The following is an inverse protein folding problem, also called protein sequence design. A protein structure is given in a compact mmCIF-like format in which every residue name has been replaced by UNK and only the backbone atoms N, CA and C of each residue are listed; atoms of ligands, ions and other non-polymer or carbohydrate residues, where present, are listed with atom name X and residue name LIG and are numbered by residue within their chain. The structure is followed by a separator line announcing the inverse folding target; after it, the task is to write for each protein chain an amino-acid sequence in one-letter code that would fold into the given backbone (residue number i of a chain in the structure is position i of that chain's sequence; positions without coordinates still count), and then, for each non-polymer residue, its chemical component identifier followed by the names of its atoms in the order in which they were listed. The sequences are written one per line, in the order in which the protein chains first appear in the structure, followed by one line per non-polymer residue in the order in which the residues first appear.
data_IF_781822454736
#
_entry.id   IF_781822454736
#
_cell.length_a   1.000
_cell.length_b   1.000
_cell.length_c   1.000
_cell.angle_alpha   90.00
_cell.angle_beta   90.00
_cell.angle_gamma   90.00
#
_symmetry.space_group_name_H-M   'P 1'
#
loop_
_entity.id
_entity.type
_entity.pdbx_description
1 polymer ?
#
# COMPACT_ATOMS: atom_id res chain seq x y z
N UNK A 1 16.55 -6.09 -33.89
CA UNK A 1 16.74 -6.03 -32.78
C UNK A 1 16.22 -6.15 -31.66
N UNK A 2 15.66 -7.32 -30.85
CA UNK A 2 14.74 -7.31 -30.08
C UNK A 2 14.96 -6.97 -28.67
N UNK A 3 14.96 -5.52 -28.36
CA UNK A 3 14.79 -5.24 -26.64
C UNK A 3 13.82 -6.02 -25.92
N UNK A 4 13.84 -6.87 -25.55
CA UNK A 4 12.80 -7.77 -24.44
C UNK A 4 12.35 -6.81 -23.40
N UNK A 5 11.09 -6.84 -23.85
CA UNK A 5 10.31 -6.24 -22.76
C UNK A 5 10.07 -7.10 -21.79
N UNK A 6 11.14 -7.07 -20.56
CA UNK A 6 10.78 -7.80 -19.52
C UNK A 6 9.42 -8.46 -19.15
N UNK A 7 9.52 -9.53 -19.56
CA UNK A 7 7.83 -10.69 -18.70
C UNK A 7 8.46 -11.17 -17.22
N UNK A 8 8.28 -9.97 -16.38
CA UNK A 8 8.28 -10.33 -14.86
C UNK A 8 7.92 -9.16 -13.96
N UNK A 9 6.65 -8.42 -14.26
CA UNK A 9 5.83 -7.93 -13.24
C UNK A 9 4.63 -9.58 -12.78
N UNK A 10 5.23 -10.61 -12.23
CA UNK A 10 4.24 -11.52 -11.58
C UNK A 10 2.99 -10.62 -11.08
N UNK A 11 1.74 -10.95 -11.07
CA UNK A 11 0.86 -10.35 -9.97
C UNK A 11 0.69 -10.61 -8.52
N UNK A 12 2.03 -10.33 -8.04
CA UNK A 12 2.61 -10.90 -6.46
C UNK A 12 2.25 -9.86 -5.41
N UNK A 13 1.55 -9.94 -4.73
CA UNK A 13 1.54 -9.04 -3.44
C UNK A 13 2.76 -8.29 -3.05
N UNK A 14 2.92 -7.13 -2.88
CA UNK A 14 4.29 -6.14 -2.48
C UNK A 14 4.38 -6.93 -0.83
N UNK A 15 5.58 -7.07 -1.03
CA UNK A 15 6.13 -7.49 0.33
C UNK A 15 6.07 -7.07 1.35
N UNK A 16 6.16 -5.15 1.02
CA UNK A 16 6.09 -4.03 2.09
C UNK A 16 5.19 -3.01 1.61
N UNK A 17 5.11 -2.42 1.99
CA UNK A 17 4.11 -0.87 1.85
C UNK A 17 5.50 0.02 0.81
N UNK A 18 6.72 0.02 1.88
CA UNK A 18 7.67 0.92 0.70
C UNK A 18 7.64 0.25 -0.53
N UNK A 19 8.05 -0.85 -0.82
CA UNK A 19 7.86 -1.68 -2.47
C UNK A 19 6.82 -1.43 -2.91
N UNK A 20 5.81 -1.54 -2.62
CA UNK A 20 4.39 -1.00 -2.99
C UNK A 20 4.40 0.63 -3.60
N UNK A 21 4.75 1.12 -2.58
CA UNK A 21 4.57 2.75 -3.11
C UNK A 21 6.12 2.72 -4.39
N UNK A 22 7.46 2.64 -4.10
CA UNK A 22 7.90 1.87 -5.23
C UNK A 22 7.49 1.97 -6.35
N UNK A 23 6.76 0.47 -6.40
CA UNK A 23 6.36 0.01 -7.44
C UNK A 23 4.89 1.04 -8.25
N UNK A 24 4.38 1.13 -7.42
CA UNK A 24 2.88 2.71 -7.64
C UNK A 24 4.01 4.06 -8.35
N UNK A 25 5.19 4.51 -7.86
CA UNK A 25 5.68 5.78 -8.47
C UNK A 25 6.56 5.24 -9.93
N UNK A 26 7.00 4.17 -10.16
CA UNK A 26 6.71 3.45 -11.55
C UNK A 26 6.31 3.61 -11.91
N UNK A 27 5.18 2.86 -11.83
CA UNK A 27 4.44 2.95 -12.77
C UNK A 27 3.42 4.38 -12.87
N UNK A 28 3.32 5.06 -12.28
CA UNK A 28 2.97 6.44 -12.24
C UNK A 28 3.76 6.70 -13.60
N UNK A 29 4.97 7.07 -13.25
CA UNK A 29 5.61 7.45 -14.45
C UNK A 29 5.99 7.15 -16.02
N UNK A 30 5.57 5.61 -15.67
CA UNK A 30 5.72 5.35 -17.24
C UNK A 30 4.05 5.67 -17.62
N UNK A 31 2.93 5.87 -17.23
CA UNK A 31 2.18 6.08 -17.60
C UNK A 31 1.90 7.61 -17.93
N UNK A 32 2.85 8.56 -17.46
CA UNK A 32 2.82 10.33 -17.26
C UNK A 32 3.54 10.35 -18.85
N UNK A 33 4.52 8.82 -19.33
CA UNK A 33 5.46 8.87 -20.33
C UNK A 33 4.89 9.32 -21.17
N UNK A 34 3.32 9.11 -21.58
CA UNK A 34 2.51 8.55 -22.48
C UNK A 34 2.32 7.95 -23.85
N UNK A 35 3.63 7.02 -23.72
CA UNK A 35 4.17 5.83 -24.32
C UNK A 35 3.56 4.29 -24.19
N UNK A 36 2.24 4.37 -23.38
CA UNK A 36 2.16 2.87 -23.47
C UNK A 36 0.62 3.08 -24.26
N UNK A 37 0.61 1.39 -24.77
CA UNK A 37 -0.79 1.13 -25.60
C UNK A 37 -1.28 1.17 -24.73
N UNK A 38 -2.01 0.96 -25.26
CA UNK A 38 -4.08 1.61 -24.51
C UNK A 38 -4.18 -0.19 -23.76
N UNK A 39 -3.74 -1.45 -23.96
CA UNK A 39 -3.92 -2.53 -23.42
C UNK A 39 -2.89 -2.24 -21.82
N UNK A 40 -1.68 -1.74 -22.13
CA UNK A 40 -0.71 -1.55 -21.03
C UNK A 40 -1.21 -0.23 -20.12
N UNK A 41 -1.74 0.43 -20.48
CA UNK A 41 -2.32 1.83 -20.04
C UNK A 41 -3.58 0.76 -18.82
N UNK A 42 -4.41 0.15 -19.37
CA UNK A 42 -5.14 -0.41 -19.17
C UNK A 42 -4.73 -1.42 -17.51
N UNK A 43 -3.97 -2.37 -17.97
CA UNK A 43 -3.22 -2.75 -17.03
C UNK A 43 -2.10 -2.10 -15.61
N UNK A 44 -1.73 -1.54 -16.61
CA UNK A 44 -1.19 -0.27 -14.98
C UNK A 44 -2.00 0.18 -14.41
N UNK A 45 -3.18 0.85 -14.96
CA UNK A 45 -4.17 1.38 -13.93
C UNK A 45 -4.54 0.08 -12.84
N UNK A 46 -4.88 -0.80 -13.31
CA UNK A 46 -5.38 -2.05 -12.73
C UNK A 46 -4.50 -2.56 -11.65
N UNK A 47 -3.05 -2.51 -12.01
CA UNK A 47 -2.31 -3.05 -11.00
C UNK A 47 -1.98 -1.74 -9.68
N UNK A 48 -2.25 0.06 -10.66
CA UNK A 48 -1.86 0.61 -9.27
C UNK A 48 -3.51 0.57 -8.56
N UNK A 49 -4.22 0.39 -9.41
CA UNK A 49 -5.41 -0.17 -8.11
C UNK A 49 -5.22 -0.88 -6.83
N UNK A 50 -4.75 -1.76 -7.37
CA UNK A 50 -4.67 -2.91 -6.30
C UNK A 50 -3.13 -2.46 -5.48
N UNK A 51 -2.42 -1.87 -6.03
CA UNK A 51 -1.29 -1.43 -4.72
C UNK A 51 -1.68 0.00 -4.36
N UNK A 52 -2.85 0.90 -4.20
CA UNK A 52 -3.21 1.57 -3.28
C UNK A 52 -4.03 1.32 -2.64
N UNK A 53 -4.64 0.10 -3.02
CA UNK A 53 -5.54 -0.51 -1.87
C UNK A 53 -4.64 -1.48 -0.99
N UNK A 54 -3.80 -1.89 -1.44
CA UNK A 54 -2.94 -2.61 -0.49
C UNK A 54 -1.79 -1.38 0.62
N UNK A 55 -1.64 -0.42 0.01
CA UNK A 55 -0.73 0.58 1.01
C UNK A 55 -2.16 1.42 2.34
N UNK A 56 -3.41 1.51 1.65
CA UNK A 56 -4.31 1.86 2.33
C UNK A 56 -4.40 0.59 3.55
N UNK A 57 -4.80 -0.51 3.17
CA UNK A 57 -4.94 -1.84 4.35
C UNK A 57 -4.01 -1.51 5.21
N UNK A 58 -2.47 -1.51 5.13
CA UNK A 58 -1.84 -1.36 5.62
C UNK A 58 -1.65 -0.43 6.56
N UNK A 59 -1.93 0.85 6.21
CA UNK A 59 -1.83 2.23 7.10
C UNK A 59 -3.15 1.92 8.16
N UNK A 60 -4.42 1.75 7.65
CA UNK A 60 -5.68 0.93 8.18
C UNK A 60 -5.25 -0.10 9.63
N UNK A 61 -4.72 -0.85 9.02
CA UNK A 61 -4.18 -1.67 10.70
C UNK A 61 -3.03 -1.08 11.48
N UNK A 62 -1.99 -0.34 10.98
CA UNK A 62 -1.01 0.64 11.73
C UNK A 62 -2.07 1.53 12.72
N UNK A 63 -2.95 1.87 12.28
CA UNK A 63 -4.11 3.07 12.46
C UNK A 63 -5.04 2.19 14.22
N UNK A 64 -5.17 0.96 13.22
CA UNK A 64 -5.77 0.24 14.66
C UNK A 64 -5.43 -0.31 15.43
N UNK A 65 -3.54 -0.99 15.44
CA UNK A 65 -2.74 -1.30 16.47
C UNK A 65 -2.19 -0.09 17.33
N UNK A 66 -2.31 1.32 16.82
CA UNK A 66 -2.05 2.32 17.70
C UNK A 66 -3.27 2.87 18.50
N UNK A 67 -4.74 2.39 17.89
CA UNK A 67 -5.49 3.11 19.16
C UNK A 67 -5.75 2.05 20.07
N UNK A 68 -5.80 0.78 19.89
CA UNK A 68 -5.65 -0.57 20.82
C UNK A 68 -4.50 -0.42 21.90
N UNK A 69 -3.26 0.29 21.76
CA UNK A 69 -2.34 0.61 22.71
C UNK A 69 -2.80 1.66 23.59
N UNK A 70 -3.25 2.79 22.83
CA UNK A 70 -3.56 4.08 23.49
C UNK A 70 -4.71 3.71 24.17
N UNK A 71 -5.84 3.05 24.02
CA UNK A 71 -6.64 2.13 24.68
C UNK A 71 -6.47 1.74 26.19
N UNK A 72 -5.42 0.62 25.74
CA UNK A 72 -5.29 -0.14 26.88
C UNK A 72 -4.32 0.31 27.68
N UNK A 73 -3.57 1.71 27.26
CA UNK A 73 -2.76 2.50 28.06
C UNK A 73 -3.46 3.81 29.11
N UNK A 74 -4.93 3.58 28.85
CA UNK A 74 -5.99 4.38 29.26
C UNK A 74 -6.66 3.31 30.58
N UNK A 75 -6.65 2.08 30.16
CA UNK A 75 -7.57 1.31 31.27
C UNK A 75 -6.74 1.51 32.27
N UNK A 76 -5.37 1.26 32.76
CA UNK A 76 -4.49 1.14 33.94
C UNK A 76 -4.42 2.35 34.83
N UNK A 77 -5.30 3.44 34.04
CA UNK A 77 -5.59 4.87 34.86
C UNK A 77 -7.09 5.07 35.45
N UNK A 78 -8.05 4.03 34.61
CA UNK A 78 -9.54 4.29 34.87
C UNK A 78 -9.48 3.71 36.02
N UNK A 79 -9.09 2.56 36.09
CA UNK A 79 -9.44 1.50 37.77
C UNK A 79 -9.08 1.83 39.05
N UNK A 80 -8.46 3.15 38.90
CA UNK A 80 -7.28 3.58 39.83
C UNK A 80 -7.86 4.88 40.97
N UNK A 81 -8.93 5.77 40.18
CA UNK A 81 -9.59 6.43 41.04
C UNK A 81 -11.13 6.27 41.91
N UNK A 82 -11.16 5.23 42.54
CA UNK A 82 -12.40 5.13 43.13
C UNK A 82 -11.75 4.52 44.14
N UNK A 83 -11.04 5.48 45.15
CA UNK A 83 -10.89 5.62 46.48
C UNK A 83 -11.30 6.64 47.05
N UNK A 84 -12.62 6.08 47.85
CA UNK A 84 -13.57 7.42 48.81
C UNK A 84 -12.93 9.12 49.00
#
# INVERSE_FOLDING_TARGET
MSKKIPAAVAAAVPASFEEAMAELAQLVTQMEAGQLPLEASVAAYQRGSELVKYCAGQLDSVEAQVKVLEGDMLKPFADGEALQ
#
